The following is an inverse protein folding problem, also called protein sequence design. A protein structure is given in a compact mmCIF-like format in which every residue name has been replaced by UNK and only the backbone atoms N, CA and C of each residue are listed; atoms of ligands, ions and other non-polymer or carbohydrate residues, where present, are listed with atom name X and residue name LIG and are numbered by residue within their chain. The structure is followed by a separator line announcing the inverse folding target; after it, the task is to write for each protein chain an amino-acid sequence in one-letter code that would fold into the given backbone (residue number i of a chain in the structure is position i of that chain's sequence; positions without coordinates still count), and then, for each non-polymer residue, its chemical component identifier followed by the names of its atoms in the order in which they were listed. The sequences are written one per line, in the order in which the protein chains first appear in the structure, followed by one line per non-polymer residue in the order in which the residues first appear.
data_IF_466824402275
#
_entry.id   IF_466824402275
#
_cell.length_a   1.000
_cell.length_b   1.000
_cell.length_c   1.000
_cell.angle_alpha   90.00
_cell.angle_beta   90.00
_cell.angle_gamma   90.00
#
_symmetry.space_group_name_H-M   'P 1'
#
loop_
_entity.id
_entity.type
_entity.pdbx_description
1 polymer ?
#
# COMPACT_ATOMS: atom_id res chain seq x y z
N UNK A 1 10.13 35.26 7.37
CA UNK A 1 10.14 33.48 7.96
C UNK A 1 10.18 33.34 9.53
N UNK A 2 10.97 33.76 10.31
CA UNK A 2 11.18 33.79 11.66
C UNK A 2 10.03 34.47 12.40
N UNK A 3 9.44 35.70 11.99
CA UNK A 3 8.65 36.97 12.89
C UNK A 3 7.45 36.08 12.61
N UNK A 4 7.02 34.96 11.54
CA UNK A 4 5.36 33.83 11.91
C UNK A 4 5.69 32.93 13.16
N UNK A 5 7.19 32.78 12.96
CA UNK A 5 7.46 31.57 14.54
C UNK A 5 6.72 32.09 16.02
N UNK A 6 7.01 33.68 15.93
CA UNK A 6 6.41 34.35 17.09
C UNK A 6 4.92 34.32 17.79
N UNK A 7 4.04 33.98 16.46
CA UNK A 7 2.95 33.78 16.98
C UNK A 7 1.85 31.95 17.33
N UNK A 8 1.51 31.89 18.06
CA UNK A 8 1.13 30.12 18.51
C UNK A 8 0.60 30.25 17.00
N UNK A 9 -0.53 30.56 16.32
CA UNK A 9 -1.18 30.36 15.33
C UNK A 9 -0.70 29.86 14.09
N UNK A 10 0.50 30.62 14.36
CA UNK A 10 1.54 30.19 12.92
C UNK A 10 2.49 29.03 13.62
N UNK A 11 2.75 28.73 14.46
CA UNK A 11 3.32 27.28 15.12
C UNK A 11 2.58 25.70 14.52
N UNK A 12 1.22 26.29 14.89
CA UNK A 12 0.24 25.32 14.28
C UNK A 12 0.31 25.69 13.13
N UNK A 13 0.01 26.22 12.08
CA UNK A 13 -0.16 26.17 10.89
C UNK A 13 1.36 25.30 10.30
N UNK A 14 2.53 25.86 10.98
CA UNK A 14 3.87 25.25 10.56
C UNK A 14 3.61 23.44 10.69
N UNK A 15 3.29 23.07 11.79
CA UNK A 15 2.79 21.77 12.05
C UNK A 15 1.63 21.27 11.32
N UNK A 16 0.76 21.82 10.80
CA UNK A 16 0.22 21.16 9.69
C UNK A 16 0.73 20.93 8.63
N UNK A 17 1.30 22.04 7.83
CA UNK A 17 2.23 22.12 7.10
C UNK A 17 3.29 21.08 6.63
N UNK A 18 3.83 20.77 7.88
CA UNK A 18 4.94 19.50 7.96
C UNK A 18 4.21 18.25 8.09
N UNK A 19 3.09 18.04 8.45
CA UNK A 19 2.21 17.16 8.91
C UNK A 19 1.88 16.90 7.27
N UNK A 20 1.21 17.62 6.41
CA UNK A 20 1.18 16.94 5.07
C UNK A 20 2.42 16.81 4.13
N UNK A 21 3.51 17.48 4.16
CA UNK A 21 4.90 17.49 3.59
C UNK A 21 4.90 15.62 3.94
N UNK A 22 5.10 15.52 5.58
CA UNK A 22 5.48 14.17 5.98
C UNK A 22 4.43 12.78 4.81
N UNK A 23 3.04 13.41 4.98
CA UNK A 23 2.42 12.44 3.99
C UNK A 23 2.44 12.52 2.56
N UNK A 24 2.82 13.44 2.27
CA UNK A 24 3.22 13.44 0.59
C UNK A 24 4.18 12.88 0.26
N UNK A 25 5.60 12.75 1.19
CA UNK A 25 6.71 12.30 1.28
C UNK A 25 6.31 10.44 1.19
N UNK A 26 5.92 10.10 2.14
CA UNK A 26 5.15 8.61 2.61
C UNK A 26 4.32 8.04 1.17
N UNK A 27 3.69 8.24 0.42
CA UNK A 27 2.98 8.35 -0.36
C UNK A 27 3.74 8.34 -1.67
N UNK A 28 4.91 9.56 -1.92
CA UNK A 28 5.81 9.10 -2.88
C UNK A 28 7.07 7.80 -2.76
N UNK A 29 7.17 7.78 -1.85
CA UNK A 29 8.05 6.45 -1.27
C UNK A 29 7.40 5.54 -1.31
N UNK A 30 6.47 5.07 -1.01
CA UNK A 30 5.32 4.30 -1.75
C UNK A 30 5.34 4.05 -3.13
N UNK A 31 5.37 4.66 -3.75
CA UNK A 31 5.08 4.38 -5.06
C UNK A 31 6.06 4.35 -5.88
N UNK A 32 7.61 5.00 -5.14
CA UNK A 32 8.99 4.64 -5.91
C UNK A 32 8.96 3.27 -5.66
N UNK A 33 8.63 2.37 -4.05
CA UNK A 33 9.19 1.48 -4.27
C UNK A 33 8.20 0.35 -4.87
N UNK A 34 7.31 0.83 -4.95
CA UNK A 34 5.77 -0.52 -6.32
C UNK A 34 6.64 -0.13 -7.67
N UNK A 35 7.07 1.07 -8.02
CA UNK A 35 7.18 1.17 -8.88
C UNK A 35 8.94 0.02 -9.24
N UNK A 36 9.96 0.28 -8.41
CA UNK A 36 11.13 -0.20 -8.36
C UNK A 36 10.73 -2.19 -8.12
N UNK A 37 9.75 -2.55 -7.36
CA UNK A 37 9.34 -4.02 -7.11
C UNK A 37 9.04 -4.29 -8.67
N UNK A 38 8.68 -3.67 -9.35
CA UNK A 38 7.65 -3.75 -11.03
C UNK A 38 8.72 -3.72 -12.23
N UNK A 39 9.94 -3.46 -11.64
CA UNK A 39 10.87 -3.06 -12.73
C UNK A 39 11.74 -4.49 -12.40
N UNK A 40 11.83 -4.78 -10.95
CA UNK A 40 12.92 -5.99 -10.48
C UNK A 40 12.73 -7.10 -11.58
N UNK A 41 13.23 -7.45 -12.66
CA UNK A 41 13.38 -8.74 -13.38
C UNK A 41 13.45 -10.39 -12.14
N UNK A 42 14.24 -10.22 -11.12
CA UNK A 42 14.03 -11.23 -9.76
C UNK A 42 12.55 -11.48 -9.46
N UNK A 43 11.70 -10.62 -9.16
CA UNK A 43 10.50 -10.45 -8.86
C UNK A 43 9.75 -10.72 -10.12
N UNK A 44 9.94 -11.84 -11.15
CA UNK A 44 8.98 -12.30 -12.45
C UNK A 44 8.81 -13.46 -11.75
N UNK A 45 7.67 -13.75 -10.72
CA UNK A 45 7.49 -14.92 -10.30
C UNK A 45 6.26 -14.43 -10.09
N UNK A 46 5.22 -15.72 -9.32
CA UNK A 46 4.12 -15.46 -8.67
C UNK A 46 4.15 -15.70 -7.17
N UNK A 47 5.14 -16.25 -6.60
CA UNK A 47 5.24 -16.05 -5.28
C UNK A 47 5.81 -14.64 -5.10
N UNK A 48 6.68 -13.72 -5.46
CA UNK A 48 6.80 -12.26 -5.54
C UNK A 48 5.55 -11.52 -5.40
N UNK A 49 4.63 -11.96 -6.54
CA UNK A 49 3.46 -11.20 -6.15
C UNK A 49 2.79 -11.57 -5.13
N UNK A 50 2.59 -12.71 -5.00
CA UNK A 50 2.22 -12.78 -3.56
C UNK A 50 2.51 -12.43 -2.57
N UNK A 51 3.49 -12.40 -2.17
CA UNK A 51 3.88 -11.59 -0.85
C UNK A 51 3.78 -10.44 -0.79
N UNK A 52 4.16 -9.49 -1.75
CA UNK A 52 4.21 -7.93 -1.91
C UNK A 52 2.64 -7.85 -2.00
N UNK A 53 1.62 -8.25 -2.75
CA UNK A 53 0.38 -8.02 -2.52
C UNK A 53 -0.27 -8.60 -0.77
N UNK A 54 0.34 -9.55 -0.22
CA UNK A 54 -0.43 -9.73 1.26
C UNK A 54 0.16 -8.56 2.17
N UNK A 55 1.76 -8.51 1.95
CA UNK A 55 2.09 -7.06 2.87
C UNK A 55 1.45 -6.10 2.50
N UNK A 56 1.20 -5.56 1.24
CA UNK A 56 0.72 -4.04 1.11
C UNK A 56 -0.47 -4.23 1.81
N UNK A 57 -1.90 -5.51 1.39
CA UNK A 57 -3.31 -5.49 1.82
C UNK A 57 -3.21 -5.34 3.15
N UNK A 58 -1.98 -6.16 4.53
CA UNK A 58 -1.91 -6.15 5.74
C UNK A 58 -1.93 -4.85 6.28
N UNK A 59 -0.91 -3.84 5.36
CA UNK A 59 -0.11 -2.62 6.45
C UNK A 59 -1.43 -1.74 5.90
N UNK A 60 -1.92 -1.81 4.49
CA UNK A 60 -3.20 -0.67 4.13
C UNK A 60 -4.19 -1.06 4.87
N UNK A 61 -4.93 -2.74 5.51
CA UNK A 61 -5.82 -2.98 6.63
C UNK A 61 -5.62 -2.17 7.60
N UNK A 62 -4.35 -1.98 8.07
CA UNK A 62 -4.10 -1.61 9.57
C UNK A 62 -4.40 -0.04 9.56
N UNK A 63 -3.82 0.12 8.82
CA UNK A 63 -3.93 1.93 8.70
C UNK A 63 -5.12 2.17 8.97
N UNK A 64 -6.44 1.35 8.29
CA UNK A 64 -7.64 2.04 8.60
C UNK A 64 -8.30 1.00 9.70
N UNK A 65 -7.79 0.73 10.71
CA UNK A 65 -8.24 -0.52 11.63
C UNK A 65 -9.11 -1.71 11.08
N UNK A 66 -8.63 -2.27 10.54
CA UNK A 66 -9.36 -3.11 10.14
C UNK A 66 -8.37 -4.95 9.74
N UNK A 67 -9.00 -5.70 10.32
CA UNK A 67 -8.28 -6.84 10.26
C UNK A 67 -8.58 -7.71 9.12
N UNK A 68 -7.07 -7.80 8.70
CA UNK A 68 -6.78 -8.13 7.35
C UNK A 68 -6.53 -9.83 7.27
N UNK A 69 -7.48 -10.78 7.34
CA UNK A 69 -7.28 -12.24 7.07
C UNK A 69 -6.80 -12.61 5.46
N UNK A 70 -5.74 -13.15 5.71
CA UNK A 70 -5.23 -13.79 3.87
C UNK A 70 -5.26 -15.11 4.21
N UNK A 71 -5.98 -15.80 3.33
CA UNK A 71 -5.73 -17.34 3.13
C UNK A 71 -4.91 -17.27 1.97
N UNK A 72 -3.78 -18.57 1.94
CA UNK A 72 -2.98 -19.01 0.54
C UNK A 72 -2.79 -20.15 0.49
N UNK A 73 -2.59 -20.34 -0.99
CA UNK A 73 -2.10 -21.89 -0.94
C UNK A 73 -1.17 -22.52 0.18
N UNK A 74 -0.65 -23.89 -0.13
CA UNK A 74 0.27 -24.27 1.04
C UNK A 74 1.32 -24.12 -0.33
N UNK A 75 1.05 -24.34 -1.47
CA UNK A 75 2.19 -24.68 -2.08
C UNK A 75 1.96 -23.32 -3.04
N UNK A 76 2.87 -22.35 -3.36
CA UNK A 76 2.58 -21.63 -4.54
C UNK A 76 3.47 -22.35 -5.64
N UNK A 77 3.27 -22.50 -7.24
CA UNK A 77 3.95 -22.87 -7.90
C UNK A 77 4.77 -21.70 -8.37
N UNK A 78 5.89 -22.18 -9.08
CA UNK A 78 6.79 -21.30 -9.42
C UNK A 78 6.36 -21.21 -10.81
N UNK A 79 5.80 -19.92 -11.15
CA UNK A 79 5.38 -19.82 -12.20
C UNK A 79 5.28 -18.20 -13.17
N UNK A 80 6.30 -18.02 -13.41
CA UNK A 80 6.60 -16.56 -13.70
C UNK A 80 5.53 -15.42 -14.68
N UNK A 81 5.78 -14.45 -13.50
CA UNK A 81 4.74 -12.67 -13.98
C UNK A 81 5.55 -12.18 -14.64
N UNK A 82 5.78 -11.59 -15.41
CA UNK A 82 6.38 -10.27 -16.29
C UNK A 82 5.93 -9.00 -15.38
N UNK A 83 6.86 -8.51 -15.12
CA UNK A 83 6.75 -6.72 -14.18
C UNK A 83 5.67 -6.22 -14.41
N UNK A 84 5.30 -6.24 -15.94
CA UNK A 84 3.61 -5.07 -16.67
C UNK A 84 2.65 -6.13 -15.98
N UNK A 85 2.43 -7.55 -15.94
CA UNK A 85 1.35 -8.27 -15.29
C UNK A 85 1.07 -8.18 -13.57
N UNK A 86 2.16 -8.33 -13.52
CA UNK A 86 2.44 -7.79 -11.48
C UNK A 86 2.22 -7.46 -11.37
N UNK A 87 2.54 -5.63 -11.81
CA UNK A 87 1.83 -4.28 -11.94
C UNK A 87 0.31 -4.29 -12.08
N UNK A 88 -0.29 -4.34 -12.19
CA UNK A 88 -1.91 -4.49 -12.89
C UNK A 88 -2.33 -5.28 -12.33
N UNK A 89 -2.23 -6.30 -11.76
CA UNK A 89 -2.40 -7.16 -10.75
C UNK A 89 -2.03 -6.73 -9.03
N UNK A 90 -1.24 -6.35 -9.07
CA UNK A 90 -1.48 -5.12 -8.04
C UNK A 90 -2.41 -4.08 -7.89
N UNK A 91 -2.29 -3.93 -9.05
CA UNK A 91 -2.80 -2.07 -8.92
C UNK A 91 -4.91 -2.95 -9.12
N UNK A 92 -4.72 -3.88 -9.26
CA UNK A 92 -6.43 -4.49 -9.08
C UNK A 92 -6.77 -4.63 -7.90
N UNK A 93 -5.91 -5.25 -7.08
CA UNK A 93 -6.07 -5.73 -5.83
C UNK A 93 -6.13 -4.28 -4.92
N UNK A 94 -5.29 -3.36 -5.48
CA UNK A 94 -4.92 -1.86 -4.71
C UNK A 94 -6.27 -1.40 -4.73
N UNK A 95 -6.92 -1.23 -5.63
CA UNK A 95 -8.30 -0.27 -5.73
C UNK A 95 -9.21 -1.25 -5.45
N UNK A 96 -9.01 -2.39 -5.51
CA UNK A 96 -10.27 -3.26 -4.47
C UNK A 96 -10.30 -2.78 -3.04
N UNK A 97 -9.28 -2.88 -2.12
CA UNK A 97 -8.88 -2.46 -1.04
C UNK A 97 -9.45 -0.98 -0.56
N UNK A 98 -8.95 -0.40 -1.35
CA UNK A 98 -9.63 1.18 -1.70
C UNK A 98 -11.01 1.51 -1.20
N UNK A 99 -11.72 0.53 -2.74
CA UNK A 99 -13.50 0.37 -2.46
C UNK A 99 -13.98 0.06 -1.11
N UNK A 100 -13.34 -1.32 -1.01
CA UNK A 100 -13.67 -1.30 0.54
C UNK A 100 -13.49 -0.46 1.81
N UNK A 101 -12.11 0.44 1.32
CA UNK A 101 -12.18 0.78 2.82
C UNK A 101 -13.56 2.34 2.77
N UNK A 102 -13.63 2.67 1.26
CA UNK A 102 -14.49 3.69 1.08
C UNK A 102 -15.90 3.84 1.53
N UNK A 103 -16.64 2.41 1.49
CA UNK A 103 -18.06 1.83 0.54
C UNK A 103 -18.24 0.87 1.66
N UNK A 104 -17.57 0.15 2.08
CA UNK A 104 -18.23 -1.15 2.74
C UNK A 104 -18.68 -1.07 4.29
N UNK A 105 -17.62 -0.25 4.60
CA UNK A 105 -18.46 -0.14 6.11
C UNK A 105 -17.49 -1.33 7.17
N UNK A 106 -16.76 -2.22 6.73
CA UNK A 106 -16.15 -3.48 7.02
C UNK A 106 -15.42 -2.84 8.33
N UNK A 107 -15.30 -4.15 9.25
CA UNK A 107 -14.40 -4.27 10.42
C UNK A 107 -13.28 -4.96 10.01
N UNK A 108 -14.25 -6.32 9.08
CA UNK A 108 -13.09 -7.42 9.11
C UNK A 108 -12.70 -7.54 7.07
N UNK A 109 -11.66 -7.82 6.75
CA UNK A 109 -11.56 -8.15 5.60
C UNK A 109 -10.69 -9.37 5.17
N UNK A 110 -11.48 -10.44 4.48
CA UNK A 110 -10.81 -11.79 4.07
C UNK A 110 -10.36 -11.54 2.89
N UNK A 111 -9.46 -12.10 2.12
CA UNK A 111 -8.92 -12.27 1.02
C UNK A 111 -8.04 -14.11 0.91
N UNK A 112 -8.30 -14.45 -0.24
CA UNK A 112 -8.15 -15.64 -0.37
C UNK A 112 -7.54 -15.79 -2.22
N UNK A 113 -6.46 -16.40 -2.13
CA UNK A 113 -6.00 -16.67 -3.41
C UNK A 113 -6.07 -18.20 -3.67
N UNK A 114 -6.86 -18.53 -4.63
CA UNK A 114 -6.86 -20.27 -4.80
C UNK A 114 -6.06 -20.28 -6.36
N UNK A 115 -4.80 -21.15 -6.50
CA UNK A 115 -4.27 -21.40 -7.90
C UNK A 115 -4.88 -22.62 -8.67
#
# INVERSE_FOLDING_TARGET
MSEMLKDSNSVESSRVFVNKISASSNELVQKMNEIVWAMNINNDNLQSLISYTREFSVSYMDDFNLDCKIELPEMIPDIPVIGAKRRDIFLLVKEALNNIVKHAQATEVFISVRI
#
